data_IF_511176877776
#
_entry.id   IF_511176877776
#
_cell.length_a   1.000
_cell.length_b   1.000
_cell.length_c   1.000
_cell.angle_alpha   90.00
_cell.angle_beta   90.00
_cell.angle_gamma   90.00
#
_symmetry.space_group_name_H-M   'P 1'
#
loop_
_entity.id
_entity.type
_entity.pdbx_description
1 polymer ?
#
# COMPACT_ATOMS: atom_id res chain seq x y z
N UNK A 1 -14.74 6.60 -29.71
CA UNK A 1 -13.56 6.86 -29.41
C UNK A 1 -13.27 5.53 -28.41
N UNK A 2 -12.62 4.32 -28.72
CA UNK A 2 -12.31 3.37 -28.72
C UNK A 2 -12.14 2.76 -27.52
N UNK A 3 -12.37 1.67 -26.62
CA UNK A 3 -11.44 0.71 -25.97
C UNK A 3 -12.36 -0.40 -25.43
N UNK A 4 -11.99 -1.60 -26.50
CA UNK A 4 -11.83 -2.81 -26.19
C UNK A 4 -11.92 -3.27 -25.12
N UNK A 5 -12.39 -4.71 -25.14
CA UNK A 5 -12.77 -5.47 -25.49
C UNK A 5 -12.44 -6.61 -24.49
N UNK A 6 -13.61 -7.41 -24.31
CA UNK A 6 -13.98 -8.58 -23.95
C UNK A 6 -12.79 -10.27 -23.62
N UNK A 7 -12.57 -10.07 -22.21
CA UNK A 7 -11.68 -11.43 -22.32
C UNK A 7 -12.15 -12.53 -21.39
N UNK A 8 -13.17 -13.07 -22.46
CA UNK A 8 -13.80 -14.68 -22.75
C UNK A 8 -12.83 -15.82 -23.27
N UNK A 9 -12.91 -16.77 -22.71
CA UNK A 9 -12.05 -17.88 -23.07
C UNK A 9 -10.74 -18.35 -22.19
N UNK A 10 -10.53 -18.93 -20.80
CA UNK A 10 -11.17 -20.72 -21.08
C UNK A 10 -11.90 -21.33 -20.38
N UNK A 11 -13.47 -21.74 -20.29
CA UNK A 11 -13.69 -22.90 -19.48
C UNK A 11 -14.06 -23.98 -20.98
N UNK A 12 -13.40 -25.23 -20.59
CA UNK A 12 -13.19 -26.43 -21.70
C UNK A 12 -12.25 -26.93 -21.94
N UNK A 13 -11.33 -27.94 -21.49
CA UNK A 13 -10.60 -28.75 -22.10
C UNK A 13 -10.35 -29.66 -21.12
N UNK A 14 -10.34 -30.66 -20.87
CA UNK A 14 -10.26 -31.71 -20.20
C UNK A 14 -8.77 -33.15 -21.07
N UNK A 15 -8.04 -33.13 -20.21
CA UNK A 15 -6.83 -33.64 -20.45
C UNK A 15 -5.90 -34.03 -18.77
N UNK A 16 -6.33 -35.57 -19.20
CA UNK A 16 -5.27 -35.84 -17.62
C UNK A 16 -3.70 -35.58 -18.24
N UNK A 17 -3.32 -34.93 -16.94
CA UNK A 17 -1.57 -34.67 -16.79
C UNK A 17 -1.65 -34.02 -15.91
N UNK A 18 -1.02 -34.66 -14.80
CA UNK A 18 -0.73 -35.10 -13.10
C UNK A 18 0.71 -33.52 -13.57
N UNK A 19 0.79 -32.26 -13.56
CA UNK A 19 1.44 -31.70 -13.32
C UNK A 19 1.36 -30.63 -12.32
N UNK A 20 1.48 -30.92 -11.34
CA UNK A 20 1.57 -30.20 -9.76
C UNK A 20 2.77 -28.93 -10.41
N UNK A 21 2.27 -28.03 -11.28
CA UNK A 21 3.18 -26.74 -12.03
C UNK A 21 2.15 -26.01 -11.02
N UNK A 22 3.02 -26.07 -9.52
CA UNK A 22 2.88 -24.79 -8.49
C UNK A 22 3.03 -23.53 -8.95
N UNK A 23 1.86 -23.08 -9.35
CA UNK A 23 1.87 -21.56 -10.21
C UNK A 23 2.27 -20.49 -9.07
N UNK A 24 3.50 -20.31 -9.02
CA UNK A 24 4.25 -19.38 -8.08
C UNK A 24 3.22 -17.71 -7.81
N UNK A 25 2.42 -17.67 -7.54
CA UNK A 25 1.42 -16.64 -7.04
C UNK A 25 2.28 -16.08 -6.26
N UNK A 26 2.62 -14.58 -7.25
CA UNK A 26 3.60 -14.07 -6.40
C UNK A 26 2.48 -13.42 -4.94
N UNK A 27 3.06 -13.85 -3.32
CA UNK A 27 2.21 -13.37 -2.64
C UNK A 27 2.10 -11.37 -2.27
N UNK A 28 0.93 -11.35 -2.10
CA UNK A 28 0.30 -10.10 -1.72
C UNK A 28 1.82 -9.21 -1.38
N UNK A 29 2.00 -8.07 -1.75
CA UNK A 29 3.05 -6.80 -1.23
C UNK A 29 2.54 -6.62 0.19
N UNK A 30 3.03 -5.96 0.82
CA UNK A 30 2.74 -5.43 2.37
C UNK A 30 1.78 -4.26 2.22
N UNK A 31 0.94 -4.28 2.97
CA UNK A 31 -0.19 -3.26 3.23
C UNK A 31 0.51 -2.16 3.83
N UNK A 32 -0.58 -1.04 3.71
CA UNK A 32 0.07 0.21 4.22
C UNK A 32 0.39 0.34 5.88
N UNK A 33 -0.22 -0.41 6.45
CA UNK A 33 -0.04 -0.66 8.11
C UNK A 33 1.66 -1.29 7.85
N UNK A 34 1.49 -2.07 7.27
CA UNK A 34 2.86 -2.74 6.94
C UNK A 34 3.97 -1.70 7.14
N UNK A 35 3.82 -1.31 5.98
CA UNK A 35 5.10 -0.51 5.63
C UNK A 35 5.12 0.59 6.60
N UNK A 36 3.73 1.36 7.48
CA UNK A 36 4.46 2.19 8.19
C UNK A 36 5.35 1.86 9.40
N UNK A 37 4.68 0.66 9.65
CA UNK A 37 5.22 -0.53 10.87
C UNK A 37 6.79 -0.37 10.56
N UNK A 38 7.53 -1.14 9.52
CA UNK A 38 8.73 -1.16 9.01
C UNK A 38 9.13 0.57 9.10
N UNK A 39 9.01 1.21 8.53
CA UNK A 39 9.17 2.39 8.85
C UNK A 39 9.55 3.07 9.90
N UNK A 40 8.76 2.83 11.08
CA UNK A 40 9.10 2.87 12.42
C UNK A 40 10.46 2.34 13.29
N UNK A 41 10.60 0.99 12.53
CA UNK A 41 11.13 -0.17 13.07
C UNK A 41 12.73 0.94 12.56
N UNK A 42 12.49 1.12 11.23
CA UNK A 42 14.28 1.63 10.39
C UNK A 42 14.01 3.13 10.84
N UNK A 43 13.29 3.70 11.43
CA UNK A 43 13.53 5.31 12.23
C UNK A 43 14.62 5.03 13.27
N UNK A 44 13.90 4.06 13.93
CA UNK A 44 14.28 3.63 15.87
C UNK A 44 16.00 2.82 15.14
N UNK A 45 16.33 2.11 14.38
CA UNK A 45 17.63 2.09 13.99
C UNK A 45 18.52 3.24 13.93
N UNK A 46 17.66 3.93 12.77
CA UNK A 46 18.77 5.04 12.37
C UNK A 46 18.50 6.35 13.72
N UNK A 47 18.24 6.57 14.50
CA UNK A 47 18.22 7.17 15.88
C UNK A 47 19.24 6.78 16.56
N UNK A 48 20.55 5.75 16.19
CA UNK A 48 21.47 5.23 16.93
C UNK A 48 22.67 5.94 16.13
N UNK A 49 22.44 6.47 15.17
CA UNK A 49 23.40 6.51 14.12
C UNK A 49 23.42 8.26 14.47
N UNK A 50 24.83 8.98 14.25
CA UNK A 50 24.72 10.43 14.14
C UNK A 50 25.23 10.27 12.38
N UNK A 51 25.63 9.78 11.72
CA UNK A 51 25.64 10.35 10.47
C UNK A 51 24.68 11.09 9.40
N UNK A 52 25.58 11.38 8.62
CA UNK A 52 25.02 12.28 7.57
C UNK A 52 23.74 11.60 6.37
N UNK A 53 24.26 10.15 6.50
CA UNK A 53 23.23 9.52 5.79
C UNK A 53 21.95 8.71 6.59
N UNK A 54 22.10 8.61 7.75
CA UNK A 54 21.17 8.24 9.05
C UNK A 54 19.79 9.67 9.01
N UNK A 55 20.75 10.44 9.07
CA UNK A 55 20.03 12.13 9.16
C UNK A 55 19.17 11.75 8.16
N UNK A 56 19.86 11.33 6.77
CA UNK A 56 18.97 11.92 5.22
C UNK A 56 17.77 10.98 5.04
N UNK A 57 18.08 9.55 5.64
CA UNK A 57 17.03 8.19 5.66
C UNK A 57 15.97 8.49 6.25
N UNK A 58 16.03 8.89 7.63
CA UNK A 58 15.41 9.28 8.46
C UNK A 58 14.13 10.48 7.74
N UNK A 59 14.45 11.68 7.38
CA UNK A 59 13.81 12.68 6.95
C UNK A 59 13.14 11.82 5.53
N UNK A 60 13.30 11.14 5.05
CA UNK A 60 12.78 10.70 3.72
C UNK A 60 11.33 9.37 4.54
N UNK A 61 12.21 8.74 5.58
CA UNK A 61 11.15 7.70 5.94
C UNK A 61 10.29 8.88 6.55
N UNK A 62 10.61 9.92 7.25
CA UNK A 62 9.43 10.87 7.83
C UNK A 62 8.14 11.38 6.82
N UNK A 63 8.63 11.36 5.51
CA UNK A 63 7.95 11.84 4.49
C UNK A 63 6.95 10.87 3.94
N UNK A 64 7.99 9.52 3.75
CA UNK A 64 7.30 8.78 3.08
C UNK A 64 6.16 8.40 4.46
N UNK A 65 5.67 8.37 5.47
CA UNK A 65 5.25 8.20 6.48
C UNK A 65 3.74 9.42 6.44
N UNK A 66 4.09 10.01 5.89
CA UNK A 66 3.19 11.69 6.02
C UNK A 66 2.39 11.57 5.14
N UNK A 67 2.90 11.07 3.58
CA UNK A 67 2.38 10.58 2.40
C UNK A 67 1.71 9.57 2.53
N UNK A 68 1.81 8.54 3.32
CA UNK A 68 1.21 7.51 3.48
C UNK A 68 -0.36 7.67 4.12
N UNK A 69 -0.31 8.56 4.82
CA UNK A 69 -1.33 8.62 5.55
C UNK A 69 -2.16 9.69 5.02
N UNK A 70 -1.41 10.74 4.51
CA UNK A 70 -2.24 11.57 3.67
C UNK A 70 -3.10 11.10 2.41
N UNK A 71 -2.30 9.95 1.91
CA UNK A 71 -2.96 9.32 1.01
C UNK A 71 -4.38 8.68 1.37
N UNK A 72 -4.44 8.05 2.42
CA UNK A 72 -5.31 7.72 3.50
C UNK A 72 -6.77 8.47 3.85
N UNK A 73 -6.11 9.64 4.49
CA UNK A 73 -6.82 10.90 4.43
C UNK A 73 -7.95 11.25 3.26
N UNK A 74 -7.09 11.34 1.82
CA UNK A 74 -8.07 11.78 0.93
C UNK A 74 -8.74 10.65 0.18
N UNK A 75 -8.99 9.79 0.49
CA UNK A 75 -9.52 8.37 0.46
C UNK A 75 -11.10 8.35 1.38
N UNK A 76 -10.64 9.30 2.38
CA UNK A 76 -12.08 9.09 3.58
C UNK A 76 -13.36 9.86 2.85
N UNK A 77 -14.26 9.32 3.26
CA UNK A 77 -15.77 10.02 2.68
C UNK A 77 -15.84 11.10 3.80
N UNK A 78 -16.05 12.83 3.36
CA UNK A 78 -16.39 13.62 3.87
C UNK A 78 -17.40 13.05 4.70
N UNK A 79 -17.17 13.18 6.25
CA UNK A 79 -18.90 13.11 7.55
C UNK A 79 -18.87 14.35 8.12
N UNK A 80 -20.39 14.22 8.24
CA UNK A 80 -21.03 15.35 8.60
C UNK A 80 -21.25 15.84 10.41
N UNK A 81 -19.87 15.24 10.86
CA UNK A 81 -19.74 15.34 12.48
C UNK A 81 -19.95 16.38 12.68
N UNK A 82 -19.71 18.03 11.86
CA UNK A 82 -19.68 18.90 12.01
C UNK A 82 -20.66 19.77 11.97
N UNK A 83 -21.40 19.36 11.02
CA UNK A 83 -23.07 19.57 10.95
C UNK A 83 -24.06 20.13 11.78
N UNK A 84 -23.92 19.82 12.71
CA UNK A 84 -24.30 19.52 14.04
C UNK A 84 -24.69 21.37 14.72
N UNK A 85 -23.07 22.03 14.52
CA UNK A 85 -22.84 23.01 14.72
C UNK A 85 -23.10 24.35 14.01
N UNK A 86 -24.56 24.68 14.50
CA UNK A 86 -24.68 25.65 13.65
C UNK A 86 -24.37 27.11 14.01
N UNK A 87 -23.33 27.77 13.23
CA UNK A 87 -23.07 28.78 13.23
C UNK A 87 -24.47 29.99 13.75
N UNK A 88 -24.41 30.32 14.75
CA UNK A 88 -25.07 31.43 15.22
C UNK A 88 -24.44 33.08 15.02
#
# INVERSE_FOLDING_TARGET
>A
MDAKKLREKAAGGNDDGDNDSDIDVPAPGPTRCEALQATLTLRKYLGIFNEPFARKLEVMLGSFGQQTVAVEMQGMKDTTLTDYFSRK
#
